data_IF_971784659630
#
_entry.id   IF_971784659630
#
_cell.length_a   1.000
_cell.length_b   1.000
_cell.length_c   1.000
_cell.angle_alpha   90.00
_cell.angle_beta   90.00
_cell.angle_gamma   90.00
#
_symmetry.space_group_name_H-M   'P 1'
#
loop_
_entity.id
_entity.type
_entity.pdbx_description
1 polymer ?
#
# COMPACT_ATOMS: atom_id res chain seq x y z
N UNK A 1 -9.01 12.97 -51.18
CA UNK A 1 -9.20 13.96 -52.33
C UNK A 1 -10.11 13.89 -52.87
N UNK A 2 -11.16 15.19 -52.38
CA UNK A 2 -12.55 15.35 -53.47
C UNK A 2 -12.37 15.55 -54.30
N UNK A 3 -12.68 14.25 -55.62
CA UNK A 3 -13.22 14.42 -56.42
C UNK A 3 -13.92 15.17 -57.33
N UNK A 4 -13.68 16.40 -57.02
CA UNK A 4 -14.59 17.24 -57.82
C UNK A 4 -13.83 17.97 -58.98
N UNK A 5 -14.73 18.34 -60.46
CA UNK A 5 -14.09 18.80 -61.39
C UNK A 5 -14.38 20.29 -60.89
N UNK A 6 -13.22 20.95 -61.64
CA UNK A 6 -12.66 22.37 -61.74
C UNK A 6 -13.56 23.60 -61.40
N UNK A 7 -14.62 22.74 -62.26
CA UNK A 7 -15.82 23.95 -62.30
C UNK A 7 -16.76 23.59 -61.22
N UNK A 8 -16.91 22.82 -60.04
CA UNK A 8 -18.15 22.69 -59.08
C UNK A 8 -18.03 24.11 -58.60
N UNK A 9 -19.31 23.97 -58.68
CA UNK A 9 -19.74 25.28 -57.24
C UNK A 9 -19.43 25.15 -56.04
N UNK A 10 -18.89 26.58 -55.26
CA UNK A 10 -18.98 26.28 -53.90
C UNK A 10 -20.08 25.54 -53.45
N UNK A 11 -21.19 25.39 -53.27
CA UNK A 11 -22.55 24.89 -52.84
C UNK A 11 -22.30 23.55 -53.22
N UNK A 12 -21.83 22.74 -54.20
CA UNK A 12 -21.31 21.06 -54.25
C UNK A 12 -20.18 20.79 -53.67
N UNK A 13 -19.49 22.16 -53.17
CA UNK A 13 -17.96 21.74 -52.67
C UNK A 13 -18.35 21.34 -51.20
N UNK A 14 -19.40 22.77 -50.29
CA UNK A 14 -19.55 22.88 -48.98
C UNK A 14 -20.21 21.41 -48.74
N UNK A 15 -21.60 20.52 -49.81
CA UNK A 15 -22.01 19.68 -49.34
C UNK A 15 -21.36 18.77 -49.51
N UNK A 16 -19.66 18.14 -50.32
CA UNK A 16 -19.07 17.32 -50.33
C UNK A 16 -18.42 17.58 -49.05
N UNK A 17 -17.51 18.63 -48.70
CA UNK A 17 -16.91 18.82 -47.50
C UNK A 17 -18.25 18.22 -46.02
N UNK A 18 -19.18 18.47 -46.16
CA UNK A 18 -19.91 18.26 -45.36
C UNK A 18 -20.32 16.27 -44.87
N UNK A 19 -20.31 15.89 -46.41
CA UNK A 19 -20.15 14.44 -46.00
C UNK A 19 -18.96 13.96 -45.65
N UNK A 20 -17.81 14.63 -46.47
CA UNK A 20 -16.34 14.24 -45.71
C UNK A 20 -16.57 14.50 -44.23
N UNK A 21 -17.19 15.06 -43.43
CA UNK A 21 -17.13 15.34 -42.31
C UNK A 21 -17.53 14.44 -41.30
N UNK A 22 -18.89 14.16 -42.03
CA UNK A 22 -19.78 13.66 -41.58
C UNK A 22 -19.27 11.81 -41.19
N UNK A 23 -18.63 11.07 -42.35
CA UNK A 23 -18.48 10.17 -42.61
C UNK A 23 -16.91 9.99 -41.86
N UNK A 24 -16.20 10.81 -41.20
CA UNK A 24 -14.65 11.27 -40.57
C UNK A 24 -15.25 10.95 -39.07
N UNK A 25 -15.93 11.94 -38.54
CA UNK A 25 -16.41 11.39 -37.21
C UNK A 25 -17.46 10.26 -37.14
N UNK A 26 -18.18 9.74 -38.18
CA UNK A 26 -18.62 8.37 -38.02
C UNK A 26 -17.41 7.42 -37.72
N UNK A 27 -16.75 7.42 -38.41
CA UNK A 27 -15.30 6.82 -38.30
C UNK A 27 -14.75 6.70 -37.24
N UNK A 28 -14.34 8.06 -36.79
CA UNK A 28 -14.05 8.79 -35.24
C UNK A 28 -14.81 7.38 -34.63
N UNK A 29 -16.34 7.95 -33.93
CA UNK A 29 -17.47 7.61 -33.50
C UNK A 29 -16.69 5.91 -33.42
N UNK A 30 -16.96 4.73 -34.28
CA UNK A 30 -16.79 3.84 -34.59
C UNK A 30 -15.27 3.18 -33.58
N UNK A 31 -14.15 3.68 -34.11
CA UNK A 31 -13.17 3.72 -33.15
C UNK A 31 -13.35 3.94 -32.30
N UNK A 32 -13.52 4.79 -31.41
CA UNK A 32 -13.33 5.09 -29.80
C UNK A 32 -14.22 4.03 -29.20
N UNK A 33 -15.77 3.48 -29.90
CA UNK A 33 -16.14 2.33 -29.67
C UNK A 33 -15.01 1.17 -29.11
N UNK A 34 -14.62 0.70 -30.25
CA UNK A 34 -13.50 -0.06 -30.52
C UNK A 34 -12.54 -0.12 -29.72
N UNK A 35 -12.00 1.12 -29.42
CA UNK A 35 -10.39 1.24 -28.32
C UNK A 35 -11.28 1.15 -27.11
N UNK A 36 -12.74 1.42 -26.84
CA UNK A 36 -13.11 1.30 -25.35
C UNK A 36 -13.49 -0.49 -25.09
N UNK A 37 -13.73 -1.16 -25.73
CA UNK A 37 -13.82 -2.40 -25.88
C UNK A 37 -12.48 -2.90 -25.86
N UNK A 38 -11.44 -2.64 -26.34
CA UNK A 38 -10.34 -3.24 -26.40
C UNK A 38 -9.66 -3.20 -24.85
N UNK A 39 -10.07 -1.85 -24.87
CA UNK A 39 -9.81 -1.68 -23.27
C UNK A 39 -10.45 -2.40 -22.05
N UNK A 40 -11.65 -2.63 -22.22
CA UNK A 40 -12.48 -3.59 -21.16
C UNK A 40 -11.88 -5.27 -21.83
N UNK A 41 -11.11 -5.71 -22.81
CA UNK A 41 -10.91 -6.93 -23.02
C UNK A 41 -9.54 -6.82 -22.22
N UNK A 42 -8.35 -6.14 -22.38
CA UNK A 42 -7.31 -5.94 -21.74
C UNK A 42 -7.36 -5.87 -20.76
N UNK A 43 -7.83 -5.54 -20.08
CA UNK A 43 -8.21 -5.22 -18.28
C UNK A 43 -9.20 -6.79 -17.58
N UNK A 44 -9.74 -7.36 -18.86
CA UNK A 44 -10.48 -8.28 -18.34
C UNK A 44 -9.43 -9.81 -18.47
N UNK A 45 -8.70 -9.50 -19.16
CA UNK A 45 -7.46 -10.69 -19.69
C UNK A 45 -6.57 -10.40 -18.19
N UNK A 46 -6.08 -9.02 -18.09
CA UNK A 46 -5.42 -9.04 -16.93
C UNK A 46 -6.03 -9.50 -15.71
N UNK A 47 -7.43 -9.15 -15.22
CA UNK A 47 -8.02 -9.60 -14.39
C UNK A 47 -7.90 -11.37 -14.04
N UNK A 48 -8.08 -11.43 -15.25
CA UNK A 48 -7.79 -13.17 -14.81
C UNK A 48 -6.82 -13.87 -14.90
N UNK A 49 -5.51 -12.92 -15.17
CA UNK A 49 -4.17 -13.65 -14.76
C UNK A 49 -3.74 -13.18 -13.62
N UNK A 50 -4.84 -12.12 -12.49
CA UNK A 50 -5.05 -12.60 -11.23
C UNK A 50 -5.57 -13.21 -10.53
N UNK A 51 -6.40 -13.88 -10.60
CA UNK A 51 -7.74 -14.16 -10.31
C UNK A 51 -7.46 -15.08 -8.88
N UNK A 52 -6.14 -15.58 -8.76
CA UNK A 52 -5.63 -16.04 -7.75
C UNK A 52 -5.44 -15.44 -6.47
N UNK A 53 -5.40 -13.70 -6.27
CA UNK A 53 -5.11 -13.12 -5.83
C UNK A 53 -6.61 -12.11 -5.48
N UNK A 54 -7.18 -12.43 -6.69
CA UNK A 54 -8.69 -10.74 -6.52
C UNK A 54 -9.79 -12.45 -6.02
N UNK A 55 -10.27 -11.38 -4.81
CA UNK A 55 -11.16 -12.30 -4.27
C UNK A 55 -12.73 -11.75 -5.42
N UNK A 56 -13.98 -12.24 -5.11
CA UNK A 56 -15.41 -11.75 -5.81
C UNK A 56 -15.53 -10.51 -5.50
N UNK A 57 -15.28 -10.20 -4.08
CA UNK A 57 -15.85 -8.94 -3.68
C UNK A 57 -14.91 -7.55 -3.89
N UNK A 58 -13.69 -7.74 -4.20
CA UNK A 58 -12.77 -7.34 -4.78
C UNK A 58 -12.45 -6.61 -6.50
N UNK A 59 -13.18 -7.96 -7.06
CA UNK A 59 -13.25 -7.96 -8.40
C UNK A 59 -13.20 -6.32 -9.41
N UNK A 60 -14.32 -6.00 -8.76
CA UNK A 60 -15.14 -5.18 -9.60
C UNK A 60 -14.09 -3.89 -8.86
N UNK A 61 -13.23 -3.51 -7.87
CA UNK A 61 -12.36 -2.38 -7.77
C UNK A 61 -11.18 -2.62 -8.72
N UNK A 62 -10.26 -3.86 -8.83
CA UNK A 62 -9.33 -4.50 -9.31
C UNK A 62 -9.18 -3.90 -10.81
N UNK A 63 -10.70 -4.27 -11.40
CA UNK A 63 -11.17 -3.78 -12.72
C UNK A 63 -11.25 -2.09 -12.93
N UNK A 64 -11.52 -1.66 -12.17
CA UNK A 64 -11.36 -0.24 -11.97
C UNK A 64 -10.35 0.18 -12.11
N UNK A 65 -9.36 0.12 -11.25
CA UNK A 65 -7.79 0.72 -10.93
C UNK A 65 -7.32 -0.25 -12.30
N UNK A 66 -7.50 -1.44 -12.76
CA UNK A 66 -6.95 -1.38 -14.15
C UNK A 66 -7.11 -0.61 -15.38
N UNK A 67 -8.36 -0.11 -15.49
CA UNK A 67 -8.90 0.92 -16.50
C UNK A 67 -8.33 1.78 -15.86
N UNK A 68 -7.96 2.33 -15.16
CA UNK A 68 -7.53 3.46 -14.53
C UNK A 68 -5.70 4.13 -14.29
N UNK A 69 -5.61 2.77 -13.85
CA UNK A 69 -3.52 3.34 -13.45
C UNK A 69 -3.23 1.64 -13.83
N UNK A 70 -2.83 0.89 -15.17
CA UNK A 70 -3.12 -0.50 -15.68
C UNK A 70 -1.40 -0.84 -14.86
N UNK A 71 -0.61 0.34 -15.00
CA UNK A 71 0.89 -0.44 -14.39
C UNK A 71 0.88 -0.16 -12.97
N UNK A 72 0.23 0.61 -12.69
CA UNK A 72 0.64 0.68 -10.72
C UNK A 72 -0.39 -0.62 -9.97
N UNK A 73 -1.34 -0.68 -10.82
CA UNK A 73 -2.46 -2.28 -10.35
C UNK A 73 -1.89 -2.99 -10.63
N UNK A 74 -0.99 -3.29 -11.48
CA UNK A 74 -0.39 -4.69 -11.93
C UNK A 74 1.27 -4.56 -11.06
N UNK A 75 1.99 -4.11 -10.61
CA UNK A 75 2.65 -3.75 -9.60
C UNK A 75 2.03 -4.12 -8.67
N UNK A 76 1.45 -3.67 -7.93
CA UNK A 76 0.87 -3.87 -6.72
C UNK A 76 0.07 -5.65 -6.63
N UNK A 77 -0.42 -5.99 -7.52
CA UNK A 77 -0.88 -7.52 -7.85
C UNK A 77 0.54 -8.21 -7.91
N UNK A 78 1.55 -7.61 -8.58
CA UNK A 78 2.69 -8.74 -8.31
C UNK A 78 3.52 -8.43 -7.17
N UNK A 79 3.39 -7.41 -6.72
CA UNK A 79 4.40 -7.07 -5.10
C UNK A 79 2.86 -8.23 -3.98
N UNK A 80 2.09 -8.24 -4.07
CA UNK A 80 1.00 -9.05 -3.47
C UNK A 80 1.36 -10.17 -3.74
N UNK A 81 0.98 -10.93 -4.90
CA UNK A 81 1.72 -12.37 -5.47
C UNK A 81 3.24 -12.81 -4.66
N UNK A 82 4.07 -12.06 -4.73
CA UNK A 82 5.30 -12.28 -4.35
C UNK A 82 5.32 -12.34 -2.85
N UNK A 83 4.83 -11.45 -2.44
CA UNK A 83 4.54 -11.56 -0.56
C UNK A 83 3.64 -12.89 -0.45
N UNK A 84 2.81 -13.41 -0.92
CA UNK A 84 1.78 -14.65 -1.03
C UNK A 84 2.84 -15.79 -0.53
N UNK A 85 3.25 -15.37 -2.03
CA UNK A 85 4.81 -16.96 -2.34
C UNK A 85 5.76 -16.89 -1.74
N UNK A 86 6.36 -15.83 -1.08
CA UNK A 86 7.10 -15.83 -0.01
C UNK A 86 7.04 -16.22 1.79
N UNK A 87 5.25 -16.37 1.94
CA UNK A 87 5.02 -17.64 3.35
C UNK A 87 4.95 -18.69 2.46
N UNK A 88 5.62 -19.52 2.17
CA UNK A 88 5.62 -20.97 2.55
C UNK A 88 6.63 -21.54 3.93
N UNK A 89 5.89 -21.59 5.25
CA UNK A 89 6.04 -22.29 6.33
C UNK A 89 4.98 -22.55 7.03
N UNK A 90 4.14 -23.31 6.66
CA UNK A 90 3.73 -24.67 7.62
C UNK A 90 3.27 -24.50 8.54
N UNK A 91 2.37 -24.49 9.38
CA UNK A 91 2.59 -24.49 10.81
C UNK A 91 3.56 -24.93 11.48
N UNK A 92 4.68 -24.35 12.01
CA UNK A 92 5.72 -24.97 12.73
C UNK A 92 4.83 -25.64 13.90
N UNK A 93 4.47 -27.22 13.75
CA UNK A 93 4.46 -27.85 14.76
C UNK A 93 5.30 -27.19 15.81
N UNK A 94 4.21 -27.01 16.89
CA UNK A 94 4.74 -26.44 18.08
C UNK A 94 5.75 -27.39 18.76
N UNK A 95 7.19 -26.86 18.64
CA UNK A 95 7.73 -28.05 19.30
C UNK A 95 7.50 -27.73 20.93
N UNK A 96 6.95 -28.74 21.24
CA UNK A 96 6.24 -28.82 22.82
C UNK A 96 7.18 -27.66 23.25
N UNK A 97 7.07 -26.75 24.28
CA UNK A 97 7.80 -26.08 24.59
C UNK A 97 8.89 -26.78 26.29
N UNK A 98 9.99 -26.84 24.89
CA UNK A 98 10.91 -27.07 26.09
C UNK A 98 11.32 -26.42 27.04
N UNK A 99 11.12 -26.39 28.05
CA UNK A 99 11.38 -25.63 29.44
C UNK A 99 12.55 -25.26 29.24
N UNK A 100 13.14 -24.41 28.29
CA UNK A 100 14.25 -23.97 28.08
C UNK A 100 14.31 -22.65 29.64
N UNK A 101 15.01 -23.33 30.61
CA UNK A 101 15.33 -22.31 32.39
C UNK A 101 15.42 -20.76 31.75
N UNK A 102 14.90 -19.77 32.72
CA UNK A 102 14.93 -18.47 31.94
C UNK A 102 15.83 -18.12 32.38
N UNK A 103 16.85 -18.64 32.95
CA UNK A 103 18.21 -17.71 33.78
C UNK A 103 19.30 -18.30 32.83
N UNK A 104 19.31 -17.83 31.53
CA UNK A 104 20.69 -17.85 30.98
C UNK A 104 21.76 -16.81 30.90
N UNK A 105 21.35 -16.19 32.37
CA UNK A 105 22.63 -14.40 31.96
C UNK A 105 23.36 -14.46 33.45
N UNK A 106 23.22 -15.53 34.09
CA UNK A 106 24.22 -14.77 35.23
C UNK A 106 25.58 -15.15 35.62
N UNK A 107 26.00 -15.78 34.34
CA UNK A 107 27.44 -16.73 33.99
C UNK A 107 28.52 -16.20 33.04
N UNK A 108 28.06 -14.94 32.48
CA UNK A 108 29.10 -14.76 30.99
C UNK A 108 28.88 -12.83 31.68
N UNK A 109 30.55 -13.26 32.57
CA UNK A 109 31.25 -11.80 32.37
C UNK A 109 31.65 -11.34 30.65
N UNK A 110 30.88 -10.65 30.04
CA UNK A 110 31.75 -9.76 28.77
C UNK A 110 32.58 -9.09 29.15
N UNK A 111 33.90 -9.86 28.62
CA UNK A 111 35.20 -8.98 28.76
C UNK A 111 35.09 -7.71 28.18
N UNK A 112 34.29 -6.48 28.54
CA UNK A 112 34.44 -5.23 27.87
C UNK A 112 35.79 -4.87 27.86
N UNK A 113 36.08 -4.54 26.79
CA UNK A 113 37.83 -3.96 26.50
C UNK A 113 37.36 -2.24 26.95
N UNK A 114 38.62 -1.66 27.55
CA UNK A 114 38.54 -0.38 28.59
C UNK A 114 38.42 0.63 27.55
N UNK A 115 38.35 0.36 26.50
CA UNK A 115 37.95 1.61 25.71
C UNK A 115 36.18 2.60 25.28
N UNK A 116 35.96 1.86 25.51
CA UNK A 116 34.24 2.13 25.13
C UNK A 116 33.62 2.58 26.52
N UNK A 117 33.99 2.69 27.90
CA UNK A 117 33.71 3.53 29.19
C UNK A 117 33.96 4.58 29.30
N UNK A 118 34.42 5.40 28.62
CA UNK A 118 34.86 6.74 28.27
C UNK A 118 34.09 8.07 27.63
N UNK A 119 32.52 7.70 27.58
CA UNK A 119 31.24 8.55 27.61
C UNK A 119 29.93 7.84 28.60
N UNK A 120 30.28 8.94 29.31
CA UNK A 120 29.81 8.23 30.87
C UNK A 120 28.57 9.61 31.43
N UNK A 121 27.74 10.11 30.81
CA UNK A 121 26.42 10.46 31.44
C UNK A 121 25.10 10.40 30.66
N UNK A 122 23.96 10.41 31.11
CA UNK A 122 23.62 10.37 32.50
C UNK A 122 23.19 9.48 33.41
N UNK A 123 23.35 8.44 34.32
CA UNK A 123 22.48 7.52 35.01
C UNK A 123 21.02 8.09 35.72
N UNK A 124 21.15 9.72 36.02
CA UNK A 124 20.12 10.01 36.65
C UNK A 124 19.06 10.02 35.40
N UNK A 125 18.79 10.01 33.99
CA UNK A 125 17.62 10.15 33.28
C UNK A 125 16.92 8.48 33.35
N UNK A 126 17.41 8.14 33.57
CA UNK A 126 17.09 6.33 33.41
C UNK A 126 16.44 6.00 34.78
N UNK A 127 16.67 6.82 35.93
CA UNK A 127 15.93 6.42 36.97
C UNK A 127 14.26 6.86 36.84
N UNK A 128 14.71 8.63 36.30
CA UNK A 128 13.72 9.87 36.12
C UNK A 128 12.86 9.16 35.68
N UNK A 129 13.06 8.48 34.45
CA UNK A 129 12.00 7.72 33.27
C UNK A 129 11.27 6.55 34.25
N UNK A 130 12.04 5.84 35.18
CA UNK A 130 11.88 4.82 35.50
C UNK A 130 10.36 4.79 36.63
N UNK A 131 10.32 6.05 37.28
CA UNK A 131 9.61 6.87 38.12
C UNK A 131 8.56 7.66 38.08
N UNK A 132 8.75 8.36 35.99
CA UNK A 132 7.40 8.51 35.55
C UNK A 132 6.47 7.63 35.17
N UNK A 133 7.21 6.36 34.42
CA UNK A 133 6.48 5.04 34.31
C UNK A 133 5.72 4.70 35.39
N UNK A 134 6.40 4.09 36.60
CA UNK A 134 5.55 3.70 37.10
C UNK A 134 4.30 4.78 37.93
N UNK A 135 4.73 5.69 38.43
CA UNK A 135 4.13 6.77 38.50
C UNK A 135 2.21 6.45 37.74
N UNK A 136 2.60 7.14 36.44
CA UNK A 136 1.90 6.83 35.81
C UNK A 136 0.83 5.95 35.18
N UNK A 137 1.37 4.48 36.09
CA UNK A 137 0.62 2.80 36.13
C UNK A 137 -0.08 3.17 37.02
N UNK A 138 0.19 3.83 38.07
CA UNK A 138 -0.56 3.89 39.37
C UNK A 138 -1.68 4.89 39.31
N UNK A 139 -1.26 6.09 38.42
CA UNK A 139 -2.90 7.21 37.75
C UNK A 139 -3.78 6.66 36.88
N UNK A 140 -3.17 5.66 36.69
CA UNK A 140 -3.80 4.79 35.31
C UNK A 140 -5.20 3.76 36.10
N UNK A 141 -4.75 2.96 37.10
CA UNK A 141 -4.98 2.23 37.65
C UNK A 141 -6.54 2.88 38.83
N UNK A 142 -5.90 3.82 39.56
CA UNK A 142 -6.60 4.77 40.48
C UNK A 142 -7.67 5.65 39.94
N UNK A 143 -7.75 6.05 38.81
CA UNK A 143 -8.53 6.77 38.04
C UNK A 143 -8.75 6.54 36.87
N UNK A 144 -8.72 5.11 36.12
CA UNK A 144 -9.65 4.60 34.61
C UNK A 144 -9.23 5.52 34.04
N UNK A 145 -8.32 6.46 33.91
CA UNK A 145 -7.90 6.83 32.53
C UNK A 145 -7.00 6.78 31.48
N UNK A 146 -6.94 6.70 30.53
CA UNK A 146 -6.03 6.24 29.04
C UNK A 146 -4.41 6.93 29.52
N UNK A 147 -3.60 5.97 29.32
CA UNK A 147 -2.41 6.11 29.87
C UNK A 147 -1.38 7.35 29.55
N UNK A 148 -2.00 7.88 28.24
CA UNK A 148 -1.10 8.94 27.76
C UNK A 148 -1.56 10.78 28.40
N UNK A 149 -2.46 9.89 29.17
CA UNK A 149 -2.97 11.42 29.97
C UNK A 149 -2.50 11.42 31.15
N UNK A 150 -2.66 9.95 32.02
CA UNK A 150 -2.01 9.49 33.02
C UNK A 150 0.06 9.64 33.08
N UNK A 151 0.32 9.70 31.87
CA UNK A 151 1.61 9.73 31.29
C UNK A 151 2.21 11.31 31.72
N UNK A 152 1.46 12.50 30.72
CA UNK A 152 1.27 13.59 31.55
C UNK A 152 1.64 14.44 32.97
N UNK A 153 0.80 13.43 33.54
CA UNK A 153 -0.14 14.09 34.69
C UNK A 153 1.30 13.34 35.57
N UNK A 154 1.92 12.36 35.28
CA UNK A 154 3.15 11.72 36.26
C UNK A 154 4.29 12.77 36.06
N UNK A 155 4.53 13.34 34.38
CA UNK A 155 5.32 14.08 34.54
C UNK A 155 5.58 15.21 34.93
N UNK A 156 4.67 16.05 35.09
CA UNK A 156 4.17 17.42 35.87
C UNK A 156 4.36 17.13 37.89
N UNK A 157 4.22 15.85 37.82
CA UNK A 157 4.16 15.37 39.39
C UNK A 157 5.83 15.37 39.80
N UNK A 158 6.75 14.96 38.63
CA UNK A 158 8.15 14.71 38.85
C UNK A 158 8.96 15.93 38.60
N UNK A 159 8.21 16.80 37.74
CA UNK A 159 9.27 17.90 37.12
C UNK A 159 9.02 18.69 38.30
#
# INVERSE_FOLDING_TARGET
MLNLPETAQDIEVITKLIELIAGLQQKYDALLSDAVELEDTVANRDLQDFEDMITPESQVFWKEQLLRNRDGAINILVELRNAKAVTPAAPAKEPEPEKRPLFRNRLINPVRTMSELAEEAPALSTQRAVKIRNRAQEIRTQEKIPYALAFTRAEKEIE
#
